data_IF_935507753542
#
_entry.id   IF_935507753542
#
_cell.length_a   1.000
_cell.length_b   1.000
_cell.length_c   1.000
_cell.angle_alpha   90.00
_cell.angle_beta   90.00
_cell.angle_gamma   90.00
#
_symmetry.space_group_name_H-M   'P 1'
#
loop_
_entity.id
_entity.type
_entity.pdbx_description
1 polymer ?
#
# COMPACT_ATOMS: atom_id res chain seq x y z
N UNK A 1 -22.66 19.53 0.76
CA UNK A 1 -21.81 18.87 0.20
C UNK A 1 -21.94 17.63 0.13
N UNK A 2 -22.48 16.69 -0.70
CA UNK A 2 -23.08 15.70 -0.24
C UNK A 2 -21.30 14.58 -1.00
N UNK A 3 -20.98 14.02 1.11
CA UNK A 3 -19.95 13.61 0.82
C UNK A 3 -20.04 12.16 0.07
N UNK A 4 -19.03 11.60 -0.40
CA UNK A 4 -18.65 10.87 -1.58
C UNK A 4 -19.49 9.46 -0.89
N UNK A 5 -20.15 8.60 -1.58
CA UNK A 5 -21.00 7.61 -1.01
C UNK A 5 -20.09 6.58 -0.49
N UNK A 6 -19.11 6.24 -0.70
CA UNK A 6 -18.07 5.65 -0.17
C UNK A 6 -17.56 5.87 1.16
N UNK A 7 -17.73 7.32 2.03
CA UNK A 7 -16.99 7.46 2.97
C UNK A 7 -18.78 7.14 3.85
N UNK A 8 -19.70 7.47 3.36
CA UNK A 8 -20.94 7.30 4.51
C UNK A 8 -21.30 6.04 5.11
N UNK A 9 -20.78 4.81 4.19
CA UNK A 9 -20.67 3.73 4.60
C UNK A 9 -19.08 2.62 5.49
N UNK A 10 -18.19 3.17 5.08
CA UNK A 10 -17.09 2.98 5.74
C UNK A 10 -17.05 3.77 7.14
N UNK A 11 -17.50 4.62 7.09
CA UNK A 11 -17.09 5.71 8.51
C UNK A 11 -17.62 5.27 9.99
N UNK A 12 -19.26 4.72 9.39
CA UNK A 12 -19.41 4.08 11.28
C UNK A 12 -18.93 2.82 11.31
N UNK A 13 -18.17 1.71 10.15
CA UNK A 13 -18.04 0.76 10.53
C UNK A 13 -16.56 1.37 11.47
N UNK A 14 -15.47 1.87 11.17
CA UNK A 14 -14.80 1.91 11.67
C UNK A 14 -14.27 3.03 13.15
N UNK A 15 -15.66 3.79 13.03
CA UNK A 15 -15.64 4.42 14.39
C UNK A 15 -15.89 4.21 15.81
N UNK A 16 -15.33 3.95 16.51
CA UNK A 16 -15.02 3.37 18.12
C UNK A 16 -14.11 2.07 17.70
N UNK A 17 -13.76 1.59 16.65
CA UNK A 17 -13.43 0.17 16.05
C UNK A 17 -12.22 0.12 17.16
N UNK A 18 -11.27 1.10 17.35
CA UNK A 18 -10.03 1.17 17.82
C UNK A 18 -9.75 1.93 18.90
N UNK A 19 -8.75 1.96 19.57
CA UNK A 19 -8.43 2.72 20.69
C UNK A 19 -7.84 4.01 20.38
N UNK A 20 -8.09 5.48 20.90
CA UNK A 20 -7.67 6.56 20.35
C UNK A 20 -6.04 6.73 21.07
N UNK A 21 -5.17 6.99 20.07
CA UNK A 21 -5.49 7.90 19.24
C UNK A 21 -5.71 6.85 17.47
N UNK A 22 -5.30 6.06 17.81
CA UNK A 22 -5.34 5.24 16.39
C UNK A 22 -6.48 5.35 15.45
N UNK A 23 -7.90 5.15 16.14
CA UNK A 23 -9.39 5.63 15.49
C UNK A 23 -9.47 6.65 14.62
N UNK A 24 -9.28 7.81 15.70
CA UNK A 24 -8.93 9.06 14.42
C UNK A 24 -7.54 8.72 13.84
N UNK A 25 -6.64 8.52 13.79
CA UNK A 25 -5.58 8.06 12.32
C UNK A 25 -6.31 7.20 11.66
N UNK A 26 -7.21 5.73 11.89
CA UNK A 26 -7.31 5.56 10.46
C UNK A 26 -8.90 6.19 10.01
N UNK A 27 -9.74 6.94 10.72
CA UNK A 27 -10.29 8.03 10.17
C UNK A 27 -10.27 9.34 9.06
N UNK A 28 -9.26 9.53 9.65
CA UNK A 28 -8.29 10.65 8.74
C UNK A 28 -7.66 10.28 7.42
N UNK A 29 -7.32 8.82 7.63
CA UNK A 29 -6.86 8.03 6.64
C UNK A 29 -7.78 7.41 5.01
N UNK A 30 -8.73 6.88 5.73
CA UNK A 30 -10.18 6.99 5.11
C UNK A 30 -10.76 7.73 4.35
N UNK A 31 -11.03 9.38 5.13
CA UNK A 31 -11.62 10.46 4.97
C UNK A 31 -10.57 11.00 3.30
N UNK A 32 -9.31 11.20 4.00
CA UNK A 32 -8.26 11.69 2.71
C UNK A 32 -8.28 10.46 1.27
N UNK A 33 -8.47 9.32 1.43
CA UNK A 33 -8.34 8.27 0.38
C UNK A 33 -9.73 8.70 -0.32
N UNK A 34 -10.84 8.13 0.38
CA UNK A 34 -11.96 8.79 0.12
C UNK A 34 -12.39 9.83 -1.09
N UNK A 35 -11.68 11.34 -0.13
CA UNK A 35 -11.45 12.74 -1.18
C UNK A 35 -10.78 12.62 -1.94
N UNK A 36 -9.11 11.88 -2.08
CA UNK A 36 -8.74 11.81 -3.28
C UNK A 36 -9.13 11.03 -4.58
N UNK A 37 -9.87 9.80 -3.87
CA UNK A 37 -10.50 9.02 -5.11
C UNK A 37 -11.72 9.56 -5.47
N UNK A 38 -12.47 10.42 -5.20
CA UNK A 38 -13.66 11.09 -5.68
C UNK A 38 -13.04 12.07 -6.81
N UNK A 39 -11.52 12.77 -6.03
CA UNK A 39 -11.10 13.41 -7.72
C UNK A 39 -10.93 12.28 -8.81
N UNK A 40 -10.43 11.52 -8.36
CA UNK A 40 -9.48 10.77 -9.45
C UNK A 40 -10.87 9.96 -10.51
N UNK A 41 -11.92 9.52 -9.84
CA UNK A 41 -13.20 9.26 -10.30
C UNK A 41 -14.14 10.00 -11.53
N UNK A 42 -14.11 11.19 -10.50
CA UNK A 42 -14.55 11.99 -11.22
C UNK A 42 -13.86 12.96 -12.83
N UNK A 43 -12.43 12.48 -12.73
CA UNK A 43 -11.45 13.25 -13.59
C UNK A 43 -11.62 14.13 -14.66
N UNK A 44 -11.60 15.19 -13.53
CA UNK A 44 -12.02 16.71 -13.97
C UNK A 44 -10.48 16.90 -14.20
N UNK A 45 -10.19 17.57 -15.52
CA UNK A 45 -9.32 17.56 -16.37
C UNK A 45 -9.43 19.11 -16.41
N UNK A 46 -9.45 20.16 -15.56
CA UNK A 46 -9.57 21.30 -14.94
C UNK A 46 -7.81 21.53 -14.43
N UNK A 47 -7.59 22.69 -14.66
CA UNK A 47 -5.91 23.41 -13.88
C UNK A 47 -6.32 23.10 -12.57
N UNK A 48 -7.35 23.65 -12.21
CA UNK A 48 -7.77 23.73 -10.67
C UNK A 48 -7.33 22.32 -10.15
N UNK A 49 -8.66 21.91 -10.61
CA UNK A 49 -8.76 20.32 -10.20
C UNK A 49 -7.73 19.24 -10.00
N UNK A 50 -6.52 19.63 -10.98
CA UNK A 50 -5.38 19.10 -11.26
C UNK A 50 -4.67 19.08 -10.00
N UNK A 51 -4.16 21.02 -10.02
CA UNK A 51 -3.53 20.96 -8.70
C UNK A 51 -4.37 20.67 -7.06
N UNK A 52 -5.60 20.70 -6.67
CA UNK A 52 -6.31 19.97 -6.06
C UNK A 52 -5.55 18.71 -5.60
N UNK A 53 -5.80 17.96 -6.65
CA UNK A 53 -5.64 16.53 -6.92
C UNK A 53 -4.08 15.95 -6.88
N UNK A 54 -2.91 17.14 -7.31
CA UNK A 54 -1.75 16.91 -6.89
C UNK A 54 -1.58 17.00 -5.20
N UNK A 55 -1.65 18.16 -4.28
CA UNK A 55 -2.02 18.52 -3.01
C UNK A 55 -2.71 17.07 -2.20
N UNK A 56 -3.84 16.65 -2.52
CA UNK A 56 -4.27 15.70 -2.37
C UNK A 56 -3.11 13.95 -2.01
N UNK A 57 -2.73 13.92 -3.58
CA UNK A 57 -1.64 12.96 -3.14
C UNK A 57 -0.80 13.13 -2.60
N UNK A 58 -0.25 14.34 -2.41
CA UNK A 58 0.83 14.66 -1.33
C UNK A 58 0.22 14.60 0.09
N UNK A 59 -0.59 14.66 0.23
CA UNK A 59 -1.57 14.39 1.99
C UNK A 59 -1.86 13.23 2.01
N UNK A 60 -2.30 12.07 1.16
CA UNK A 60 -2.37 10.82 0.83
C UNK A 60 -1.06 10.12 1.18
N UNK A 61 -0.14 10.43 0.84
CA UNK A 61 1.25 9.76 0.84
C UNK A 61 1.25 10.04 2.86
N UNK A 62 1.34 11.43 2.72
CA UNK A 62 1.63 11.33 4.45
C UNK A 62 0.59 10.48 5.35
N UNK A 63 -0.16 10.86 5.34
CA UNK A 63 -1.25 9.84 6.21
C UNK A 63 -1.01 8.79 6.06
N UNK A 64 -0.72 7.89 4.96
CA UNK A 64 -0.31 6.42 4.85
C UNK A 64 1.02 5.85 5.71
N UNK A 65 1.87 7.58 5.48
CA UNK A 65 3.55 6.88 6.18
C UNK A 65 3.45 7.30 7.53
N UNK A 66 2.55 8.30 8.36
CA UNK A 66 1.66 8.46 9.59
C UNK A 66 1.33 7.22 9.93
N UNK A 67 0.13 6.43 8.98
CA UNK A 67 -0.51 5.52 9.84
C UNK A 67 0.57 4.23 9.79
N UNK A 68 0.96 3.95 8.82
CA UNK A 68 2.12 2.96 9.26
C UNK A 68 3.54 3.17 10.14
N UNK A 69 4.05 4.43 10.05
CA UNK A 69 4.84 4.74 10.90
C UNK A 69 4.40 4.96 12.68
N UNK A 70 2.71 5.27 13.13
CA UNK A 70 2.44 5.03 14.66
C UNK A 70 1.45 3.83 14.74
N UNK A 71 0.15 3.89 13.60
CA UNK A 71 -0.69 2.66 13.89
C UNK A 71 -0.39 0.92 13.66
N UNK A 72 0.24 1.20 12.51
CA UNK A 72 1.00 -0.50 12.40
C UNK A 72 1.82 -0.98 13.28
N UNK A 73 2.64 0.00 14.06
CA UNK A 73 3.36 -0.66 15.03
C UNK A 73 3.09 -0.94 16.24
N UNK A 74 1.65 -0.13 16.18
CA UNK A 74 1.07 -0.48 17.53
C UNK A 74 0.44 -1.80 17.84
N UNK A 75 -0.06 -2.25 16.66
CA UNK A 75 -0.89 -3.59 16.27
C UNK A 75 -0.04 -4.15 15.74
N UNK A 76 0.08 -5.54 16.44
CA UNK A 76 0.92 -7.04 15.56
C UNK A 76 -0.05 -7.70 14.61
N UNK A 77 -0.14 -6.91 13.57
CA UNK A 77 -1.02 -7.55 12.54
C UNK A 77 -0.36 -8.78 11.65
N UNK A 78 -0.37 -9.55 11.51
CA UNK A 78 -0.15 -11.23 10.85
C UNK A 78 -0.33 -11.01 9.67
N UNK A 79 0.27 -11.47 8.36
CA UNK A 79 -0.21 -11.27 6.93
C UNK A 79 -1.01 -12.83 7.06
N UNK A 80 -2.17 -12.94 6.22
CA UNK A 80 -2.85 -14.16 6.28
C UNK A 80 -1.32 -15.34 5.39
N UNK A 81 -2.00 -17.02 6.29
CA UNK A 81 -1.32 -17.63 5.15
C UNK A 81 -0.97 -17.98 3.81
N UNK A 82 -2.03 -17.37 3.01
CA UNK A 82 -2.40 -17.20 1.79
C UNK A 82 -1.85 -15.80 1.49
N UNK A 83 -1.55 -14.97 2.01
CA UNK A 83 -0.66 -13.94 1.50
C UNK A 83 1.13 -14.10 1.92
N UNK A 84 1.12 -14.67 2.93
CA UNK A 84 2.22 -15.09 3.19
C UNK A 84 2.98 -15.78 2.35
N UNK A 85 2.20 -17.44 2.09
CA UNK A 85 2.72 -17.98 0.55
C UNK A 85 3.23 -17.19 -0.84
N UNK A 86 2.20 -16.16 -0.88
CA UNK A 86 1.99 -15.44 -1.90
C UNK A 86 3.34 -14.77 -1.76
N UNK A 87 3.85 -13.50 -0.93
CA UNK A 87 5.14 -13.17 -0.86
C UNK A 87 6.49 -14.12 -0.72
N UNK A 88 5.99 -15.47 -0.06
CA UNK A 88 7.35 -15.72 -0.15
C UNK A 88 7.68 -16.56 -1.43
N UNK A 89 6.71 -16.96 -1.94
CA UNK A 89 6.25 -17.26 -4.11
C UNK A 89 7.31 -15.97 -4.71
N UNK A 90 7.04 -15.10 -4.57
CA UNK A 90 7.70 -13.55 -4.95
C UNK A 90 9.01 -13.76 -4.16
N UNK A 91 8.99 -13.68 -3.67
CA UNK A 91 11.27 -13.78 -2.90
C UNK A 91 11.75 -15.18 -3.59
N UNK A 92 11.13 -16.37 -3.61
CA UNK A 92 11.89 -17.37 -4.60
C UNK A 92 11.92 -16.91 -6.01
N UNK A 93 11.00 -16.40 -6.33
CA UNK A 93 10.89 -16.15 -7.92
C UNK A 93 12.18 -14.87 -8.07
N UNK A 94 12.27 -13.89 -7.40
CA UNK A 94 13.41 -12.64 -7.24
C UNK A 94 14.25 -13.37 -7.26
N UNK A 95 14.49 -14.57 -6.19
CA UNK A 95 15.69 -14.72 -5.95
C UNK A 95 16.12 -15.61 -7.61
N UNK A 96 15.83 -16.09 -8.26
CA UNK A 96 16.00 -17.24 -9.03
C UNK A 96 16.32 -16.23 -10.36
N UNK A 97 15.65 -15.06 -10.47
CA UNK A 97 16.34 -14.18 -11.70
C UNK A 97 17.79 -13.79 -11.39
N UNK A 98 18.14 -13.95 -10.53
CA UNK A 98 19.50 -12.95 -9.91
C UNK A 98 20.58 -13.91 -9.87
N UNK A 99 20.24 -15.55 -10.67
CA UNK A 99 21.73 -16.00 -10.82
C UNK A 99 22.52 -16.09 -11.82
N UNK A 100 23.66 -15.61 -11.94
CA UNK A 100 24.65 -15.42 -12.75
C UNK A 100 25.23 -16.89 -13.49
N UNK A 101 24.83 -16.92 -14.67
CA UNK A 101 24.79 -18.06 -15.27
C UNK A 101 26.24 -18.86 -15.35
N UNK A 102 26.54 -19.92 -14.47
CA UNK A 102 27.75 -20.98 -14.41
C UNK A 102 27.93 -21.58 -15.92
N UNK A 103 28.72 -21.09 -16.33
CA UNK A 103 29.13 -22.23 -17.28
C UNK A 103 29.83 -23.33 -17.17
N UNK A 104 29.61 -24.66 -18.29
CA UNK A 104 30.11 -26.00 -17.97
C UNK A 104 31.81 -25.54 -18.49
N UNK A 105 32.15 -25.38 -17.56
CA UNK A 105 33.55 -26.10 -17.21
C UNK A 105 33.82 -27.70 -18.15
N UNK A 106 34.73 -27.60 -19.30
CA UNK A 106 35.16 -28.53 -20.02
C UNK A 106 36.23 -29.08 -18.99
N UNK A 107 35.95 -30.60 -18.57
CA UNK A 107 37.83 -30.82 -18.15
C UNK A 107 37.58 -31.81 -18.92
N UNK A 108 39.18 -31.39 -20.11
CA UNK A 108 40.06 -32.05 -20.93
C UNK A 108 40.83 -33.23 -19.94
N UNK A 109 40.59 -34.24 -20.05
CA UNK A 109 41.21 -35.37 -19.22
C UNK A 109 42.52 -35.86 -20.20
N UNK A 110 43.23 -34.80 -19.99
CA UNK A 110 44.81 -35.81 -20.40
C UNK A 110 45.16 -36.62 -19.41
N UNK A 111 45.83 -37.73 -20.34
CA UNK A 111 46.24 -38.74 -20.13
C UNK A 111 47.48 -38.88 -19.15
N UNK A 112 47.82 -39.56 -18.44
CA UNK A 112 49.19 -40.57 -18.19
C UNK A 112 48.81 -41.93 -17.53
#
# INVERSE_FOLDING_TARGET
>A
MIYPAELQCAFPVFEGLLPEPHNSSVLELLYTLCHWHGFAKLRMHTDETLRVMDDLTRSVGNVVCVFQAKTCKAFATKELRREAQSCQCREILSRSSTAPGRAPSKSVVVAQ
#
